data_IF_601485607984
#
_entry.id   IF_601485607984
#
_cell.length_a   1.000
_cell.length_b   1.000
_cell.length_c   1.000
_cell.angle_alpha   90.00
_cell.angle_beta   90.00
_cell.angle_gamma   90.00
#
_symmetry.space_group_name_H-M   'P 1'
#
loop_
_entity.id
_entity.type
_entity.pdbx_description
1 polymer ?
#
# COMPACT_ATOMS: atom_id res chain seq x y z
N UNK A 1 2.53 9.93 -16.76
CA UNK A 1 2.65 8.37 -15.93
C UNK A 1 3.73 8.21 -15.12
N UNK A 2 3.24 7.75 -14.02
CA UNK A 2 4.80 7.60 -13.02
C UNK A 2 5.32 6.31 -12.77
N UNK A 3 6.62 5.69 -12.34
CA UNK A 3 6.92 5.04 -11.70
C UNK A 3 6.30 4.77 -10.51
N UNK A 4 6.40 3.15 -10.06
CA UNK A 4 5.83 2.63 -8.82
C UNK A 4 6.54 3.31 -7.57
N UNK A 5 8.01 3.84 -7.74
CA UNK A 5 8.76 3.99 -6.86
C UNK A 5 8.42 6.00 -6.63
N UNK A 6 8.75 6.83 -7.79
CA UNK A 6 7.87 7.94 -7.42
C UNK A 6 6.53 8.26 -7.33
N UNK A 7 5.43 7.24 -7.39
CA UNK A 7 4.26 7.03 -6.66
C UNK A 7 4.65 6.56 -5.44
N UNK A 8 5.28 5.56 -5.08
CA UNK A 8 5.29 5.90 -3.75
C UNK A 8 5.83 6.97 -2.78
N UNK A 9 6.78 7.72 -3.72
CA UNK A 9 7.04 9.00 -3.30
C UNK A 9 6.18 10.21 -2.90
N UNK A 10 5.05 10.22 -3.95
CA UNK A 10 4.04 10.92 -3.99
C UNK A 10 3.12 10.95 -3.19
N UNK A 11 2.77 9.26 -2.33
CA UNK A 11 2.04 8.93 -1.56
C UNK A 11 2.74 9.16 -0.35
N UNK A 12 3.40 9.47 0.32
CA UNK A 12 4.15 9.21 1.46
C UNK A 12 4.29 7.80 1.83
N UNK A 13 4.49 6.55 1.18
CA UNK A 13 4.37 5.31 1.54
C UNK A 13 5.34 4.58 1.03
N UNK A 14 5.93 3.60 1.39
CA UNK A 14 6.77 2.65 1.23
C UNK A 14 6.81 1.87 0.15
N UNK A 15 8.00 1.91 -1.08
CA UNK A 15 7.80 1.11 -2.13
C UNK A 15 7.41 -0.34 -2.21
N UNK A 16 7.67 -1.15 -1.22
CA UNK A 16 6.72 -2.48 -1.12
C UNK A 16 5.66 -1.98 -0.87
N UNK A 17 5.11 -1.30 0.10
CA UNK A 17 3.37 -0.79 0.27
C UNK A 17 2.62 -0.44 -1.02
N UNK A 18 3.55 -0.05 -1.62
CA UNK A 18 3.26 0.66 -3.13
C UNK A 18 3.24 -1.09 -4.09
N UNK A 19 3.98 -1.56 -4.25
CA UNK A 19 3.90 -2.47 -4.94
C UNK A 19 2.31 -3.61 -4.22
N UNK A 20 2.36 -3.94 -3.15
CA UNK A 20 1.52 -4.89 -2.24
C UNK A 20 -0.27 -3.90 -3.08
N UNK A 21 0.01 -2.83 -2.55
CA UNK A 21 -1.47 -2.12 -3.04
C UNK A 21 -1.74 -2.20 -4.81
N UNK A 22 -0.58 -1.89 -5.13
CA UNK A 22 -0.99 -2.16 -6.66
C UNK A 22 -0.89 -3.31 -7.51
N UNK A 23 -0.48 -4.62 -6.76
CA UNK A 23 -1.10 -5.88 -7.13
C UNK A 23 -2.73 -6.35 -6.47
N UNK A 24 -2.98 -5.38 -4.92
CA UNK A 24 -4.30 -5.86 -4.70
C UNK A 24 -5.21 -5.06 -5.02
N UNK A 25 -4.73 -3.69 -6.07
CA UNK A 25 -5.86 -3.32 -7.02
C UNK A 25 -6.03 -3.68 -8.34
N UNK A 26 -5.34 -4.83 -8.57
CA UNK A 26 -5.59 -5.79 -9.81
C UNK A 26 -4.91 -5.21 -10.92
N UNK A 27 -3.91 -4.20 -10.16
CA UNK A 27 -3.32 -4.05 -11.87
C UNK A 27 -2.35 -4.80 -12.46
N UNK A 28 -2.73 -6.08 -12.35
CA UNK A 28 -0.88 -6.79 -12.74
C UNK A 28 -1.06 -6.84 -14.48
N UNK A 29 -0.05 -5.77 -14.84
CA UNK A 29 0.84 -5.77 -16.07
C UNK A 29 1.60 -6.85 -16.04
N UNK A 30 1.48 -8.17 -15.41
CA UNK A 30 2.61 -9.29 -16.11
C UNK A 30 3.98 -9.04 -15.50
N UNK A 31 5.08 -9.84 -15.51
CA UNK A 31 6.34 -9.29 -14.95
C UNK A 31 7.12 -8.45 -15.55
N UNK A 32 6.46 -7.07 -15.40
CA UNK A 32 7.66 -6.11 -16.01
C UNK A 32 8.54 -5.76 -14.71
N UNK A 33 10.05 -5.49 -15.34
CA UNK A 33 10.71 -5.02 -13.99
C UNK A 33 10.16 -3.64 -13.47
N UNK A 34 9.96 -2.44 -14.77
CA UNK A 34 9.39 -0.94 -14.55
C UNK A 34 8.12 -1.33 -14.39
N UNK A 35 7.27 -1.15 -12.54
CA UNK A 35 5.93 -0.87 -13.10
C UNK A 35 5.56 1.04 -13.40
N UNK A 36 5.07 1.32 -14.05
CA UNK A 36 4.75 2.16 -14.26
C UNK A 36 2.81 2.78 -14.16
N UNK A 37 2.32 3.53 -13.21
CA UNK A 37 1.16 3.69 -12.91
C UNK A 37 0.67 5.21 -13.70
N UNK A 38 -0.93 4.79 -13.93
CA UNK A 38 -1.67 6.18 -14.33
C UNK A 38 -1.90 7.21 -13.21
N UNK A 39 -2.57 7.95 -13.48
CA UNK A 39 -3.48 8.90 -12.64
C UNK A 39 -4.60 8.30 -11.93
N UNK A 40 -5.33 7.34 -12.68
CA UNK A 40 -6.24 6.24 -12.01
C UNK A 40 -5.93 5.17 -10.91
N UNK A 41 -4.56 4.75 -11.57
CA UNK A 41 -4.36 3.87 -10.33
C UNK A 41 -3.69 4.55 -9.33
N UNK A 42 -3.05 5.53 -9.64
CA UNK A 42 -2.56 6.26 -8.43
C UNK A 42 -3.88 6.71 -7.50
N UNK A 43 -4.87 7.34 -8.07
CA UNK A 43 -6.15 7.37 -6.91
C UNK A 43 -6.64 6.28 -6.47
N UNK A 44 -6.37 4.86 -6.92
CA UNK A 44 -6.84 3.96 -6.17
C UNK A 44 -6.27 3.30 -5.54
N UNK A 45 -4.64 3.26 -5.70
CA UNK A 45 -3.86 3.24 -4.68
C UNK A 45 -3.78 3.95 -3.56
N UNK A 46 -4.27 5.17 -3.36
CA UNK A 46 -3.89 6.00 -2.51
C UNK A 46 -5.48 6.34 -1.45
N UNK A 47 -6.58 5.58 -2.09
CA UNK A 47 -7.99 5.07 -1.40
C UNK A 47 -7.39 3.89 -0.71
N UNK A 48 -6.80 3.08 -1.43
CA UNK A 48 -6.27 1.72 -0.54
C UNK A 48 -5.58 1.73 0.67
N UNK A 49 -4.64 2.69 0.56
CA UNK A 49 -3.75 3.22 1.57
C UNK A 49 -4.42 3.54 2.65
N UNK A 50 -5.54 4.55 2.72
CA UNK A 50 -6.66 5.33 3.44
C UNK A 50 -7.43 4.30 4.07
N UNK A 51 -8.03 2.99 3.31
CA UNK A 51 -8.71 2.53 3.63
C UNK A 51 -8.20 1.91 5.18
N UNK A 52 -9.31 2.01 6.65
CA UNK A 52 -8.65 1.52 7.77
C UNK A 52 -8.11 0.05 7.59
N UNK A 53 -7.49 -0.31 7.29
CA UNK A 53 -7.35 -2.17 7.83
C UNK A 53 -6.95 -1.87 8.76
N UNK A 54 -8.45 -3.20 9.65
CA UNK A 54 -8.36 -3.52 10.72
C UNK A 54 -7.70 -3.75 11.93
N UNK A 55 -7.31 -2.51 12.57
CA UNK A 55 -6.14 -2.58 13.71
C UNK A 55 -6.18 -3.82 14.47
N UNK A 56 -5.49 -5.18 14.02
CA UNK A 56 -5.74 -5.95 15.26
C UNK A 56 -6.01 -6.16 16.91
N UNK A 57 -6.77 -6.54 17.12
CA UNK A 57 -6.64 -5.99 18.48
C UNK A 57 -5.28 -6.39 19.72
N UNK A 58 -4.31 -5.61 19.82
CA UNK A 58 -3.59 -5.86 20.86
C UNK A 58 -4.08 -7.00 22.25
N UNK A 59 -3.56 -7.97 22.20
CA UNK A 59 -4.22 -8.73 23.26
C UNK A 59 -2.82 -8.19 24.57
N UNK A 60 -4.00 -7.08 25.10
CA UNK A 60 -3.16 -6.60 26.61
C UNK A 60 -2.83 -8.02 27.38
N UNK A 61 -1.53 -8.01 27.86
CA UNK A 61 -1.16 -9.17 28.63
C UNK A 61 -1.33 -8.23 30.30
N UNK A 62 -2.18 -8.75 30.74
CA UNK A 62 -2.35 -9.01 31.74
C UNK A 62 -1.17 -8.84 32.83
N UNK A 63 -1.15 -7.85 33.22
CA UNK A 63 0.08 -7.36 34.70
C UNK A 63 -0.23 -8.24 35.90
N UNK A 64 0.10 -8.80 36.00
CA UNK A 64 -0.32 -9.36 37.46
C UNK A 64 0.31 -8.50 38.68
N UNK A 65 -1.01 -7.67 39.10
CA UNK A 65 -0.68 -6.84 40.20
C UNK A 65 0.51 -7.97 40.91
N UNK A 66 1.61 -7.11 41.51
CA UNK A 66 2.13 -7.23 42.54
C UNK A 66 2.11 -7.03 43.84
#
# INVERSE_FOLDING_TARGET
YLTIQETAWVLGMGVRTARLLYREAGFERGQRKTIMTSPAERTRMHELNNSPRGRRPIKRRKLAAA
#
